data_IF_334541803216
#
_entry.id   IF_334541803216
#
_cell.length_a   1.000
_cell.length_b   1.000
_cell.length_c   1.000
_cell.angle_alpha   90.00
_cell.angle_beta   90.00
_cell.angle_gamma   90.00
#
_symmetry.space_group_name_H-M   'P 1'
#
loop_
_entity.id
_entity.type
_entity.pdbx_description
1 polymer ?
#
# COMPACT_ATOMS: atom_id res chain seq x y z
N UNK A 1 -14.12 -16.72 12.92
CA UNK A 1 -14.11 -16.11 11.62
C UNK A 1 -13.27 -14.62 10.94
N UNK A 2 -12.35 -14.45 10.42
CA UNK A 2 -11.61 -13.23 10.18
C UNK A 2 -12.41 -12.16 10.40
N UNK A 3 -12.59 -11.09 11.41
CA UNK A 3 -13.29 -9.91 11.83
C UNK A 3 -12.80 -8.59 11.09
N UNK A 4 -11.70 -8.58 11.51
CA UNK A 4 -10.15 -7.35 10.34
C UNK A 4 -9.10 -7.91 10.76
N UNK A 5 -8.44 -7.95 9.36
CA UNK A 5 -6.77 -7.93 8.90
C UNK A 5 -6.55 -6.61 9.35
N UNK A 6 -5.28 -6.76 10.50
CA UNK A 6 -4.67 -5.75 10.96
C UNK A 6 -3.39 -5.67 10.50
N UNK A 7 -2.68 -6.60 9.56
CA UNK A 7 -1.02 -6.67 8.84
C UNK A 7 -1.07 -7.42 7.43
N UNK A 8 -0.67 -7.11 6.74
CA UNK A 8 -0.18 -7.61 5.43
C UNK A 8 1.04 -7.96 5.12
N UNK A 9 2.17 -9.54 5.31
CA UNK A 9 3.04 -9.51 5.01
C UNK A 9 3.13 -10.52 3.51
N UNK A 10 3.89 -9.85 2.54
CA UNK A 10 4.67 -10.53 1.41
C UNK A 10 5.68 -10.94 1.74
N UNK A 11 6.00 -12.35 1.38
CA UNK A 11 7.83 -12.62 1.70
C UNK A 11 7.99 -13.80 0.16
N UNK A 12 9.40 -13.46 -0.14
CA UNK A 12 9.70 -14.19 -1.26
C UNK A 12 10.74 -15.60 -1.08
N UNK A 13 10.44 -16.56 -1.31
CA UNK A 13 11.56 -17.54 -0.93
C UNK A 13 12.18 -18.00 -1.95
N UNK A 14 13.02 -18.46 -2.70
CA UNK A 14 13.82 -19.19 -3.76
C UNK A 14 13.73 -20.56 -3.70
N UNK A 15 13.30 -21.16 -4.85
CA UNK A 15 13.91 -22.79 -4.70
C UNK A 15 14.73 -23.17 -4.80
N UNK A 16 15.46 -23.95 -3.98
CA UNK A 16 16.61 -24.46 -3.68
C UNK A 16 17.01 -24.98 -4.55
N UNK A 17 16.29 -25.68 -6.00
CA UNK A 17 16.08 -26.20 -7.08
C UNK A 17 16.72 -25.67 -8.25
N UNK A 18 15.98 -24.66 -8.06
CA UNK A 18 15.74 -23.66 -9.57
C UNK A 18 15.63 -21.89 -9.26
N UNK A 19 16.97 -21.29 -9.32
CA UNK A 19 17.17 -20.09 -8.85
C UNK A 19 16.35 -18.86 -9.23
N UNK A 20 15.37 -19.17 -10.56
CA UNK A 20 14.99 -18.49 -11.49
C UNK A 20 13.29 -18.44 -10.91
N UNK A 21 13.06 -20.03 -9.94
CA UNK A 21 11.86 -19.94 -9.58
C UNK A 21 11.57 -19.85 -7.98
N UNK A 22 10.69 -18.40 -7.81
CA UNK A 22 11.05 -17.50 -6.02
C UNK A 22 8.77 -17.87 -6.18
N UNK A 23 9.04 -18.84 -4.78
CA UNK A 23 7.81 -18.83 -4.65
C UNK A 23 7.45 -17.49 -3.38
N UNK A 24 5.90 -17.35 -3.45
CA UNK A 24 5.60 -15.69 -2.83
C UNK A 24 4.85 -16.81 -1.50
N UNK A 25 4.35 -15.66 -0.40
CA UNK A 25 4.07 -16.46 0.40
C UNK A 25 3.35 -15.25 1.09
N UNK A 26 2.03 -14.97 1.29
CA UNK A 26 1.45 -14.13 2.07
C UNK A 26 1.29 -14.86 3.33
N UNK A 27 1.39 -13.70 4.61
CA UNK A 27 0.90 -13.55 5.78
C UNK A 27 0.29 -12.77 6.26
N UNK A 28 -1.17 -13.09 7.14
CA UNK A 28 -1.90 -12.35 7.31
C UNK A 28 -2.38 -12.31 8.76
N UNK A 29 -2.05 -10.83 9.41
CA UNK A 29 -2.88 -10.92 10.83
C UNK A 29 -3.76 -10.70 10.95
N UNK A 30 -4.40 -10.99 11.71
CA UNK A 30 -6.23 -10.53 11.59
C UNK A 30 -6.86 -10.93 13.43
N UNK A 31 -7.78 -9.79 13.78
CA UNK A 31 -8.33 -10.20 14.72
C UNK A 31 -9.81 -11.07 14.88
N UNK A 32 -9.95 -12.18 15.51
CA UNK A 32 -11.34 -12.79 15.34
C UNK A 32 -12.50 -12.49 16.10
N UNK A 33 -13.34 -12.85 15.90
CA UNK A 33 -14.94 -12.29 16.10
C UNK A 33 -14.43 -11.85 17.77
N UNK A 34 -13.88 -12.80 18.32
CA UNK A 34 -13.48 -12.18 20.13
C UNK A 34 -12.53 -11.37 20.35
N UNK A 35 -11.87 -10.49 19.30
CA UNK A 35 -10.80 -9.99 19.61
C UNK A 35 -9.96 -10.53 19.77
N UNK A 36 -9.58 -11.68 19.52
CA UNK A 36 -8.14 -12.32 19.67
C UNK A 36 -7.37 -11.90 18.45
N UNK A 37 -5.78 -11.75 18.85
CA UNK A 37 -4.91 -12.05 17.46
C UNK A 37 -4.51 -12.80 17.20
N UNK A 38 -4.91 -13.36 15.61
CA UNK A 38 -4.42 -14.75 15.47
C UNK A 38 -3.82 -14.71 14.34
N UNK A 39 -2.96 -15.80 13.38
CA UNK A 39 -2.17 -15.35 12.17
C UNK A 39 -2.83 -16.33 10.93
N UNK A 40 -2.60 -16.29 10.03
CA UNK A 40 -2.83 -17.07 8.22
C UNK A 40 -1.04 -17.21 8.32
N UNK A 41 -0.28 -18.25 7.99
CA UNK A 41 1.24 -18.47 8.02
C UNK A 41 1.10 -19.25 6.60
N UNK A 42 2.41 -18.22 6.07
CA UNK A 42 2.97 -18.88 4.73
C UNK A 42 1.56 -19.57 3.69
N UNK A 43 0.52 -18.73 3.27
CA UNK A 43 -0.42 -18.90 1.97
C UNK A 43 0.51 -19.03 0.55
N UNK A 44 1.02 -19.81 0.00
CA UNK A 44 1.72 -19.76 -1.28
C UNK A 44 0.85 -19.20 -2.45
N UNK A 45 1.67 -18.56 -2.74
CA UNK A 45 0.92 -18.11 -4.32
C UNK A 45 1.51 -18.95 -5.69
N UNK A 46 0.53 -19.25 -6.67
CA UNK A 46 0.82 -19.88 -8.03
C UNK A 46 1.34 -18.80 -8.75
N UNK A 47 2.75 -18.64 -9.12
CA UNK A 47 3.05 -17.95 -10.13
C UNK A 47 2.76 -16.67 -11.09
N UNK A 48 3.50 -15.83 -10.47
CA UNK A 48 3.53 -14.41 -11.28
C UNK A 48 2.44 -13.25 -10.59
N UNK A 49 2.78 -13.68 -9.13
CA UNK A 49 1.99 -12.52 -8.51
C UNK A 49 2.51 -11.24 -8.92
N UNK A 50 1.61 -10.20 -9.60
CA UNK A 50 2.23 -9.07 -9.44
C UNK A 50 3.38 -8.55 -8.72
N UNK A 51 4.81 -7.47 -9.03
CA UNK A 51 5.29 -6.78 -8.05
C UNK A 51 4.26 -6.41 -6.98
N UNK A 52 3.45 -6.88 -6.24
CA UNK A 52 2.65 -6.33 -4.84
C UNK A 52 3.59 -5.50 -3.91
N UNK A 53 2.81 -4.47 -3.35
CA UNK A 53 3.66 -3.75 -2.51
C UNK A 53 2.40 -3.29 -1.39
N UNK A 54 2.58 -4.70 -0.38
CA UNK A 54 1.39 -4.21 0.75
C UNK A 54 1.74 -2.83 1.69
N UNK A 55 2.44 -1.65 0.78
CA UNK A 55 2.73 -0.38 1.45
C UNK A 55 1.29 0.68 0.60
N UNK A 56 1.20 -0.01 -0.06
CA UNK A 56 1.15 0.98 -1.55
C UNK A 56 -0.32 0.57 -2.07
N UNK A 57 -0.47 -0.87 -2.05
CA UNK A 57 -1.04 -1.44 -3.45
C UNK A 57 -2.51 -1.96 -2.43
N UNK A 58 -3.83 -1.96 -2.90
CA UNK A 58 -4.92 -1.91 -2.06
C UNK A 58 -4.51 -3.60 -1.49
N UNK A 59 -5.00 -3.51 -0.03
CA UNK A 59 -5.02 -4.90 0.28
C UNK A 59 -5.98 -6.10 -0.02
N UNK A 60 -7.15 -5.38 -0.07
CA UNK A 60 -8.59 -5.86 -1.21
C UNK A 60 -8.28 -6.93 -2.51
N UNK A 61 -7.20 -5.92 -3.15
CA UNK A 61 -6.80 -6.04 -4.35
C UNK A 61 -5.71 -7.47 -4.49
N UNK A 62 -4.99 -7.37 -3.42
CA UNK A 62 -4.03 -8.81 -2.71
C UNK A 62 -4.30 -9.94 -2.38
N UNK A 63 -5.42 -10.00 -1.62
CA UNK A 63 -5.61 -10.64 -1.05
C UNK A 63 -6.96 -11.46 -1.86
N UNK A 64 -7.49 -10.79 -2.95
CA UNK A 64 -8.40 -11.51 -4.30
C UNK A 64 -7.44 -12.05 -5.24
N UNK A 65 -6.24 -10.82 -5.49
CA UNK A 65 -5.06 -12.10 -5.98
C UNK A 65 -4.86 -13.67 -5.77
N UNK A 66 -4.27 -13.77 -4.13
CA UNK A 66 -4.01 -14.48 -3.66
C UNK A 66 -5.57 -15.77 -3.65
N UNK A 67 -7.05 -15.18 -3.67
CA UNK A 67 -7.65 -16.21 -3.85
C UNK A 67 -7.71 -16.80 -5.28
N UNK A 68 -7.04 -16.38 -6.20
CA UNK A 68 -7.57 -16.41 -7.49
C UNK A 68 -6.35 -17.29 -8.16
N UNK A 69 -4.84 -17.08 -7.49
CA UNK A 69 -3.71 -18.06 -7.68
C UNK A 69 -3.56 -18.84 -6.38
N UNK A 70 -4.37 -19.27 -5.82
CA UNK A 70 -4.21 -20.66 -4.79
C UNK A 70 -4.19 -21.62 -5.44
N UNK A 71 -2.66 -22.15 -5.24
CA UNK A 71 -1.85 -23.28 -5.87
C UNK A 71 -3.06 -24.47 -6.22
N UNK A 72 -2.92 -25.24 -7.24
CA UNK A 72 -3.75 -27.14 -7.04
C UNK A 72 -3.39 -27.76 -6.13
N UNK A 73 -2.08 -27.35 -5.98
CA UNK A 73 -1.74 -28.74 -5.20
C UNK A 73 -1.80 -28.75 -3.60
N UNK A 74 -2.57 -27.42 -3.39
CA UNK A 74 -2.79 -27.10 -1.63
C UNK A 74 -4.59 -28.02 -1.31
N UNK A 75 -4.70 -28.72 -0.62
CA UNK A 75 -5.64 -29.61 -0.46
C UNK A 75 -6.58 -28.24 -0.05
N UNK A 76 -7.89 -28.47 -0.48
CA UNK A 76 -9.42 -27.37 -0.32
C UNK A 76 -9.81 -27.24 0.92
N UNK A 77 -9.12 -28.35 2.02
CA UNK A 77 -9.29 -28.42 3.41
C UNK A 77 -8.40 -27.63 4.37
N UNK A 78 -7.37 -26.81 3.75
CA UNK A 78 -6.26 -25.76 4.24
C UNK A 78 -7.01 -24.77 4.67
N UNK A 79 -7.13 -24.97 6.26
CA UNK A 79 -7.75 -23.56 6.86
C UNK A 79 -7.09 -22.57 6.86
N UNK A 80 -6.10 -22.41 6.49
CA UNK A 80 -6.03 -20.91 6.02
C UNK A 80 -6.14 -20.65 4.88
N UNK A 81 -6.70 -21.03 3.77
CA UNK A 81 -7.54 -20.81 2.42
C UNK A 81 -8.89 -20.53 2.91
N UNK A 82 -9.49 -21.90 3.34
CA UNK A 82 -10.46 -21.60 3.88
C UNK A 82 -11.42 -20.39 4.63
N UNK A 83 -10.20 -19.98 5.33
CA UNK A 83 -10.64 -18.69 6.00
C UNK A 83 -10.37 -17.07 5.09
N UNK A 84 -9.55 -17.25 4.15
CA UNK A 84 -9.22 -16.48 3.38
C UNK A 84 -10.41 -16.47 2.60
N UNK A 85 -10.99 -17.38 1.93
CA UNK A 85 -11.81 -17.31 0.73
C UNK A 85 -13.12 -17.14 1.32
N UNK A 86 -13.32 -17.53 2.81
CA UNK A 86 -14.81 -17.26 3.61
C UNK A 86 -14.98 -15.71 4.25
N UNK A 87 -13.56 -14.90 4.39
CA UNK A 87 -13.03 -13.52 4.95
C UNK A 87 -13.99 -12.89 3.11
N UNK A 88 -12.97 -13.05 2.36
CA UNK A 88 -13.54 -12.78 1.18
C UNK A 88 -15.05 -12.28 0.47
N UNK A 89 -15.29 -13.85 0.10
CA UNK A 89 -16.81 -14.59 0.34
C UNK A 89 -18.07 -13.52 0.99
N UNK A 90 -17.47 -13.27 2.11
CA UNK A 90 -18.51 -12.61 3.04
C UNK A 90 -18.30 -10.74 3.42
N UNK A 91 -17.27 -10.23 2.42
CA UNK A 91 -16.35 -9.03 2.53
C UNK A 91 -17.65 -8.13 2.56
N UNK A 92 -17.47 -7.16 3.94
CA UNK A 92 -18.31 -6.10 3.86
C UNK A 92 -17.60 -4.97 3.40
N UNK A 93 -18.82 -3.76 2.98
CA UNK A 93 -18.42 -2.41 2.76
C UNK A 93 -17.76 -1.58 4.03
N UNK A 94 -17.53 -2.10 5.09
CA UNK A 94 -17.13 -1.64 6.05
C UNK A 94 -15.89 -2.34 6.87
N UNK A 95 -15.82 -3.59 6.23
CA UNK A 95 -14.62 -4.69 6.15
C UNK A 95 -13.59 -4.06 5.26
N UNK A 96 -14.17 -3.72 4.35
CA UNK A 96 -13.07 -3.05 3.19
C UNK A 96 -12.61 -1.40 3.28
N UNK A 97 -13.76 -1.08 4.06
CA UNK A 97 -13.06 0.53 4.59
C UNK A 97 -12.21 0.26 5.99
N UNK A 98 -12.04 -0.82 6.81
CA UNK A 98 -11.12 -1.36 7.84
C UNK A 98 -10.00 -1.55 7.26
N UNK A 99 -10.12 -2.28 6.37
CA UNK A 99 -8.77 -2.83 5.16
C UNK A 99 -8.04 -1.41 5.36
N UNK A 100 -8.56 -0.74 4.28
CA UNK A 100 -7.97 0.28 3.75
C UNK A 100 -7.21 1.38 4.95
N UNK A 101 -8.18 1.36 6.38
CA UNK A 101 -7.59 2.04 7.19
C UNK A 101 -6.79 1.76 8.02
N UNK A 102 -6.53 0.38 7.83
CA UNK A 102 -5.50 -0.64 8.77
C UNK A 102 -4.18 -0.28 7.62
N UNK A 103 -4.80 -0.15 6.77
CA UNK A 103 -2.96 -0.18 5.76
C UNK A 103 -2.85 1.04 5.91
N UNK A 104 -3.62 2.30 5.91
CA UNK A 104 -3.37 3.33 6.23
C UNK A 104 -2.35 3.99 7.30
N UNK A 105 -3.00 3.24 8.72
CA UNK A 105 -2.13 3.43 9.79
C UNK A 105 -1.35 2.96 10.17
N UNK A 106 -0.64 1.60 9.51
CA UNK A 106 0.72 1.33 9.28
C UNK A 106 1.23 2.08 8.57
N UNK A 107 0.97 2.36 7.21
CA UNK A 107 2.34 3.33 6.12
C UNK A 107 2.08 4.27 6.37
N UNK A 108 1.02 4.76 7.12
CA UNK A 108 1.20 6.25 7.27
C UNK A 108 2.60 7.60 7.67
N UNK A 109 3.35 6.52 8.25
CA UNK A 109 4.52 6.85 9.48
C UNK A 109 5.68 7.01 8.34
N UNK A 110 5.68 6.11 6.96
CA UNK A 110 6.31 5.77 5.92
C UNK A 110 6.27 7.18 5.12
N UNK A 111 4.69 7.12 4.50
CA UNK A 111 4.56 8.14 3.46
C UNK A 111 4.81 9.90 3.94
N UNK A 112 4.48 9.93 5.44
CA UNK A 112 5.08 10.64 6.66
C UNK A 112 6.79 11.43 6.45
N UNK A 113 7.30 10.48 6.71
CA UNK A 113 9.04 10.57 6.40
C UNK A 113 8.96 11.10 4.93
N UNK A 114 8.66 10.50 3.95
CA UNK A 114 8.56 10.37 2.34
C UNK A 114 8.68 11.91 1.97
N UNK A 115 7.28 12.23 2.44
CA UNK A 115 6.86 13.83 3.00
C UNK A 115 7.81 14.69 2.99
N UNK A 116 8.38 14.42 4.38
CA UNK A 116 9.34 15.20 4.94
C UNK A 116 10.84 15.46 4.49
N UNK A 117 11.34 14.56 3.58
CA UNK A 117 12.23 13.73 2.99
C UNK A 117 12.12 14.67 1.91
N UNK A 118 11.35 14.99 1.39
CA UNK A 118 11.04 15.29 -0.07
C UNK A 118 10.37 17.11 0.20
N UNK A 119 10.46 17.32 1.17
CA UNK A 119 9.80 18.79 1.77
C UNK A 119 12.05 19.11 2.08
N UNK A 120 12.50 18.42 2.94
CA UNK A 120 13.95 18.81 2.92
C UNK A 120 14.84 19.13 2.02
N UNK A 121 14.53 19.00 1.00
CA UNK A 121 15.43 18.99 -0.62
C UNK A 121 14.94 20.10 -1.49
N UNK A 122 13.75 20.67 -0.88
CA UNK A 122 13.36 21.81 -1.51
C UNK A 122 13.78 23.37 -1.28
N UNK A 123 14.45 23.65 -2.64
CA UNK A 123 15.42 25.46 -2.34
C UNK A 123 13.84 26.48 -1.07
N UNK A 124 14.17 27.09 -0.67
CA UNK A 124 13.40 27.81 0.21
C UNK A 124 12.36 28.75 -0.21
N UNK A 125 12.27 28.66 -1.58
CA UNK A 125 11.18 29.16 -2.95
C UNK A 125 10.26 28.05 -2.41
N UNK A 126 10.81 26.82 -3.13
CA UNK A 126 10.15 25.61 -2.71
C UNK A 126 9.26 25.19 -1.10
N UNK A 127 10.11 25.36 -0.02
CA UNK A 127 9.44 25.50 1.23
C UNK A 127 8.24 26.64 0.89
N UNK A 128 8.94 27.96 0.71
CA UNK A 128 7.24 28.54 1.13
C UNK A 128 6.67 28.37 0.40
N UNK A 129 6.40 28.16 -1.17
CA UNK A 129 5.28 27.58 -1.67
C UNK A 129 4.41 26.77 -0.95
N UNK A 130 5.22 25.40 -0.95
CA UNK A 130 4.39 24.59 0.02
C UNK A 130 4.00 24.56 1.13
N UNK A 131 4.06 25.67 2.34
CA UNK A 131 3.89 26.13 3.40
C UNK A 131 2.24 27.33 2.71
N UNK A 132 2.50 27.89 1.63
CA UNK A 132 1.37 28.64 1.35
C UNK A 132 0.28 27.72 0.87
N UNK A 133 0.70 26.19 0.64
CA UNK A 133 0.01 25.09 0.46
C UNK A 133 -1.21 25.06 0.73
N UNK A 134 -0.50 24.36 2.25
CA UNK A 134 -1.10 23.92 3.28
C UNK A 134 -1.75 25.11 4.08
N UNK A 135 -2.01 25.90 3.95
CA UNK A 135 -2.69 27.15 4.51
C UNK A 135 -3.93 27.31 3.79
N UNK A 136 -4.27 27.16 2.39
CA UNK A 136 -5.26 27.30 1.56
C UNK A 136 -6.17 26.35 1.19
N UNK A 137 -7.54 26.30 1.09
CA UNK A 137 -8.58 24.97 0.87
C UNK A 137 -8.19 24.05 -0.14
N UNK A 138 -8.67 23.12 -0.74
CA UNK A 138 -8.16 22.31 -1.79
C UNK A 138 -8.55 22.85 -2.91
N UNK A 139 -9.29 23.65 -3.01
CA UNK A 139 -9.79 23.99 -4.32
C UNK A 139 -8.96 24.93 -4.88
N UNK A 140 -8.05 25.74 -3.98
CA UNK A 140 -7.28 26.69 -4.19
C UNK A 140 -5.78 26.66 -4.51
N UNK A 141 -5.70 25.36 -4.01
CA UNK A 141 -4.39 24.95 -4.38
C UNK A 141 -3.64 24.72 -5.43
N UNK A 142 -4.24 24.74 -6.57
CA UNK A 142 -3.72 24.67 -8.17
C UNK A 142 -3.30 26.27 -8.95
N UNK A 143 -4.16 27.26 -7.65
CA UNK A 143 -3.80 28.44 -7.95
C UNK A 143 -2.52 28.76 -7.31
N UNK A 144 -2.09 28.61 -6.20
CA UNK A 144 -1.06 28.76 -5.90
C UNK A 144 0.04 27.70 -6.56
N UNK A 145 0.27 26.78 -7.10
CA UNK A 145 0.77 26.11 -7.83
C UNK A 145 1.29 26.84 -9.28
N UNK A 146 -0.01 27.10 -9.96
CA UNK A 146 0.51 28.33 -10.92
C UNK A 146 1.06 29.33 -10.71
N UNK A 147 0.56 30.11 -9.45
CA UNK A 147 1.47 30.77 -9.17
C UNK A 147 2.93 31.16 -8.92
N UNK A 148 3.56 29.88 -7.97
CA UNK A 148 4.89 30.10 -8.09
C UNK A 148 5.65 28.95 -8.84
N UNK A 149 4.72 28.58 -10.06
CA UNK A 149 5.43 27.89 -11.27
C UNK A 149 5.72 29.12 -12.18
N UNK A 150 4.76 29.90 -12.78
CA UNK A 150 4.95 30.76 -13.46
C UNK A 150 5.94 32.24 -12.80
N UNK A 151 6.72 31.93 -11.64
CA UNK A 151 7.84 33.05 -10.68
C UNK A 151 8.88 32.14 -11.19
N UNK A 152 8.95 31.05 -10.68
CA UNK A 152 9.89 29.87 -11.39
C UNK A 152 10.61 29.91 -12.48
N UNK A 153 9.58 29.77 -13.55
CA UNK A 153 9.74 29.73 -14.71
C UNK A 153 10.06 30.86 -15.73
N UNK A 154 9.61 32.09 -14.81
CA UNK A 154 9.68 33.45 -15.37
C UNK A 154 11.44 34.14 -15.58
N UNK A 155 11.62 33.44 -14.06
CA UNK A 155 12.98 33.44 -13.79
C UNK A 155 13.80 33.26 -14.52
N UNK A 156 13.78 31.61 -15.35
CA UNK A 156 14.79 31.09 -16.34
C UNK A 156 14.62 31.68 -17.74
N UNK A 157 13.87 32.51 -18.03
CA UNK A 157 13.56 33.23 -19.26
C UNK A 157 14.44 34.42 -18.90
N UNK A 158 14.98 35.05 -17.94
CA UNK A 158 15.63 36.26 -17.74
C UNK A 158 17.14 36.11 -17.92
N UNK A 159 17.93 35.04 -17.66
CA UNK A 159 19.37 34.54 -17.75
C UNK A 159 19.48 34.17 -19.08
N UNK A 160 19.22 34.76 -20.11
CA UNK A 160 19.72 34.43 -21.21
C UNK A 160 20.12 35.44 -22.60
N UNK A 161 19.90 36.88 -21.95
CA UNK A 161 20.36 37.69 -22.67
C UNK A 161 21.31 39.12 -21.32
N UNK A 162 22.61 38.59 -21.66
CA UNK A 162 23.89 39.65 -21.49
C UNK A 162 25.20 39.38 -21.90
#
# INVERSE_FOLDING_TARGET
MIKTITSLKITTSHNLFDRNDTIEYLTIDYLDEDGNQKQIKNLPHEEDAGIYDVKTDPWEDILEDWRLTKPAYISSSDKGWELLESYLQHLTSTQSQELEDSQNKLYEADKVADILRNISRLSDVGKAAFEEMLNVDTENVWDVYSKHWNRITSHRSSHGED
#
